data_IF_242022837065
#
_entry.id   IF_242022837065
#
_cell.length_a   1.000
_cell.length_b   1.000
_cell.length_c   1.000
_cell.angle_alpha   90.00
_cell.angle_beta   90.00
_cell.angle_gamma   90.00
#
_symmetry.space_group_name_H-M   'P 1'
#
loop_
_entity.id
_entity.type
_entity.pdbx_description
1 polymer ?
#
# COMPACT_ATOMS: atom_id res chain seq x y z
N UNK A 1 4.18 22.76 15.84
CA UNK A 1 5.55 22.69 16.80
C UNK A 1 5.96 21.36 15.59
N UNK A 2 6.80 21.71 14.55
CA UNK A 2 6.78 20.66 13.59
C UNK A 2 7.96 19.54 13.65
N UNK A 3 7.96 18.51 13.64
CA UNK A 3 8.97 17.79 13.61
C UNK A 3 9.63 17.43 12.26
N UNK A 4 10.83 18.08 11.28
CA UNK A 4 11.37 18.43 10.29
C UNK A 4 11.95 17.13 10.22
N UNK A 5 12.07 16.56 9.80
CA UNK A 5 12.72 14.64 9.22
C UNK A 5 13.16 15.27 8.23
N UNK A 6 15.00 15.04 8.23
CA UNK A 6 15.70 15.00 6.94
C UNK A 6 15.49 13.64 5.91
N UNK A 7 15.41 13.96 4.69
CA UNK A 7 15.11 12.35 4.22
C UNK A 7 16.42 11.71 4.14
N UNK A 8 17.49 10.83 5.16
CA UNK A 8 18.27 10.10 4.92
C UNK A 8 18.09 8.95 5.88
N UNK A 9 18.55 7.79 5.80
CA UNK A 9 17.98 6.69 5.88
C UNK A 9 17.23 5.95 7.02
N UNK A 10 15.80 5.66 6.69
CA UNK A 10 14.87 5.14 7.17
C UNK A 10 15.54 4.62 9.21
N UNK A 11 16.58 3.61 9.25
CA UNK A 11 16.74 3.31 10.36
C UNK A 11 16.44 4.06 11.95
N UNK A 12 17.35 5.14 11.74
CA UNK A 12 17.07 6.02 12.74
C UNK A 12 16.02 7.30 13.25
N UNK A 13 15.14 7.21 12.29
CA UNK A 13 13.72 7.86 11.96
C UNK A 13 12.98 7.23 13.50
N UNK A 14 12.83 6.24 13.19
CA UNK A 14 12.00 5.21 13.91
C UNK A 14 12.80 5.83 15.81
N UNK A 15 13.71 5.19 15.74
CA UNK A 15 14.42 5.43 17.05
C UNK A 15 14.31 6.76 17.58
N UNK A 16 14.25 7.52 16.97
CA UNK A 16 14.23 9.17 16.98
C UNK A 16 13.19 9.39 17.46
N UNK A 17 11.92 9.21 16.84
CA UNK A 17 10.45 9.53 16.89
C UNK A 17 9.89 9.02 18.05
N UNK A 18 10.27 7.47 18.62
CA UNK A 18 10.13 6.74 19.82
C UNK A 18 10.22 7.21 21.09
N UNK A 19 12.04 8.31 20.74
CA UNK A 19 12.19 8.95 22.36
C UNK A 19 11.72 10.12 22.08
N UNK A 20 11.58 10.96 21.22
CA UNK A 20 10.90 12.76 20.77
C UNK A 20 9.62 12.70 21.55
N UNK A 21 8.76 11.38 20.90
CA UNK A 21 6.98 11.34 20.94
C UNK A 21 6.37 11.45 22.45
N UNK A 22 7.53 10.90 23.40
CA UNK A 22 6.92 11.04 24.90
C UNK A 22 7.34 12.28 25.37
N UNK A 23 8.12 12.98 24.97
CA UNK A 23 9.05 14.27 25.07
C UNK A 23 8.11 15.82 25.01
N UNK A 24 7.60 15.36 23.66
CA UNK A 24 6.87 16.45 23.47
C UNK A 24 5.02 16.64 22.86
N UNK A 25 4.51 14.95 23.57
CA UNK A 25 3.07 14.49 23.37
C UNK A 25 3.10 13.20 24.11
N UNK A 26 2.06 13.51 24.92
CA UNK A 26 1.62 12.54 26.17
C UNK A 26 1.17 11.25 25.47
N UNK A 27 1.85 10.77 24.54
CA UNK A 27 1.68 9.58 23.47
C UNK A 27 2.72 8.56 23.60
N UNK A 28 3.16 7.31 23.64
CA UNK A 28 3.33 6.52 23.55
C UNK A 28 3.46 5.23 22.10
N UNK A 29 4.06 5.52 21.26
CA UNK A 29 4.64 4.32 19.98
C UNK A 29 5.11 3.23 20.37
N UNK A 30 3.85 2.32 19.68
CA UNK A 30 4.68 0.89 19.96
C UNK A 30 3.76 -0.13 18.17
N UNK A 31 4.80 -0.89 17.61
CA UNK A 31 4.31 -1.81 16.73
C UNK A 31 3.48 -3.06 17.73
N UNK A 32 2.02 -2.79 17.46
CA UNK A 32 1.55 -4.09 17.84
C UNK A 32 1.04 -5.16 16.60
N UNK A 33 0.36 -6.17 16.96
CA UNK A 33 -0.46 -7.34 15.91
C UNK A 33 -1.65 -7.07 16.33
N UNK A 34 -2.37 -6.66 15.56
CA UNK A 34 -3.99 -6.65 15.86
C UNK A 34 -4.78 -6.92 14.16
N UNK A 35 -5.60 -7.55 14.81
CA UNK A 35 -6.60 -8.25 13.76
C UNK A 35 -7.50 -6.93 13.44
N UNK A 36 -7.36 -7.06 11.93
CA UNK A 36 -8.17 -5.88 11.35
C UNK A 36 -8.42 -6.44 9.63
N UNK A 37 -9.39 -5.67 9.38
CA UNK A 37 -10.37 -5.59 8.40
C UNK A 37 -8.93 -5.30 7.36
N UNK A 38 -8.75 -6.34 6.16
CA UNK A 38 -7.69 -6.13 5.05
C UNK A 38 -8.24 -5.88 3.80
N UNK A 39 -7.59 -5.89 2.67
CA UNK A 39 -8.27 -6.54 1.40
C UNK A 39 -6.87 -7.11 1.10
N UNK A 40 -7.15 -8.54 0.74
CA UNK A 40 -6.02 -9.49 0.17
C UNK A 40 -6.10 -9.42 -1.32
N UNK A 41 -5.63 -9.02 -2.01
CA UNK A 41 -4.59 -8.48 -3.45
C UNK A 41 -4.68 -10.16 -3.93
N UNK A 42 -5.48 -11.01 -4.98
CA UNK A 42 -5.07 -11.95 -5.33
C UNK A 42 -4.73 -11.93 -6.92
N UNK A 43 -4.37 -13.50 -7.68
CA UNK A 43 -4.68 -13.52 -9.06
C UNK A 43 -5.72 -14.39 -9.02
N UNK A 44 -6.61 -13.80 -10.19
CA UNK A 44 -7.85 -14.45 -10.45
C UNK A 44 -7.56 -15.00 -11.57
N UNK A 45 -7.08 -14.73 -12.65
CA UNK A 45 -6.73 -14.92 -14.01
C UNK A 45 -4.68 -15.77 -14.03
N UNK A 46 -4.10 -16.90 -14.12
CA UNK A 46 -3.14 -16.99 -14.01
C UNK A 46 -2.67 -16.30 -15.86
N UNK A 47 -1.35 -15.74 -16.12
CA UNK A 47 -0.83 -15.56 -17.51
C UNK A 47 -1.74 -13.82 -17.68
N UNK A 48 -2.36 -13.41 -16.98
CA UNK A 48 -3.42 -12.10 -17.69
C UNK A 48 -2.41 -11.05 -17.32
N UNK A 49 -1.28 -11.06 -16.97
CA UNK A 49 0.03 -9.89 -17.10
C UNK A 49 1.43 -10.63 -17.31
N UNK A 50 1.79 -10.73 -18.28
CA UNK A 50 2.99 -11.03 -18.82
C UNK A 50 3.90 -10.20 -18.24
N UNK A 51 5.14 -10.73 -17.96
CA UNK A 51 6.28 -10.33 -17.79
C UNK A 51 6.59 -9.59 -18.72
N UNK A 52 6.97 -8.00 -17.89
CA UNK A 52 7.82 -6.86 -19.07
C UNK A 52 9.48 -6.81 -18.51
N UNK A 53 10.20 -6.79 -19.69
CA UNK A 53 11.66 -6.35 -19.83
C UNK A 53 12.00 -4.87 -20.00
N UNK A 54 10.98 -4.24 -19.72
CA UNK A 54 11.23 -2.46 -19.65
C UNK A 54 12.16 -2.50 -18.87
N UNK A 55 12.43 -1.11 -18.76
CA UNK A 55 13.19 -0.55 -17.59
C UNK A 55 11.88 0.19 -16.88
N UNK A 56 11.99 0.61 -15.21
CA UNK A 56 11.46 0.37 -14.25
C UNK A 56 10.92 2.15 -14.31
N UNK A 57 9.46 2.61 -14.53
CA UNK A 57 9.28 4.08 -14.87
C UNK A 57 7.83 4.10 -14.15
N UNK A 58 7.51 4.53 -12.80
CA UNK A 58 6.32 4.95 -12.45
C UNK A 58 5.54 6.58 -12.07
N UNK A 59 4.45 6.20 -12.61
CA UNK A 59 3.40 7.61 -12.81
C UNK A 59 2.57 7.75 -12.26
N UNK A 60 1.90 8.49 -11.13
CA UNK A 60 1.02 8.47 -10.33
C UNK A 60 0.34 9.86 -10.96
N UNK A 61 -1.42 9.61 -10.88
CA UNK A 61 -2.00 10.85 -11.47
C UNK A 61 -3.42 11.00 -10.34
N UNK A 62 -3.72 11.88 -10.44
CA UNK A 62 -5.17 11.87 -9.81
C UNK A 62 -6.79 10.79 -10.38
N UNK A 63 -6.23 10.77 -11.58
CA UNK A 63 -6.94 9.36 -12.31
C UNK A 63 -6.55 8.09 -12.40
N UNK A 64 -5.19 7.89 -11.55
CA UNK A 64 -4.71 6.04 -11.82
C UNK A 64 -3.26 6.25 -11.53
N UNK A 65 -2.94 5.03 -12.19
CA UNK A 65 -1.32 4.47 -12.16
C UNK A 65 -0.66 3.91 -12.83
N UNK A 66 0.07 4.53 -13.75
CA UNK A 66 0.93 3.54 -14.91
C UNK A 66 2.53 3.65 -14.06
N UNK A 67 2.37 2.09 -14.82
CA UNK A 67 3.62 1.77 -14.53
C UNK A 67 4.13 0.60 -15.47
N UNK A 68 5.73 1.11 -15.33
CA UNK A 68 6.45 0.27 -16.55
C UNK A 68 8.04 -0.60 -16.19
N UNK A 69 7.54 -1.68 -16.23
CA UNK A 69 8.67 -2.86 -16.18
C UNK A 69 8.73 -2.62 -13.91
N UNK A 70 7.87 -2.71 -13.59
CA UNK A 70 7.49 -2.66 -12.06
C UNK A 70 7.06 -3.55 -11.51
N UNK A 71 7.41 -3.66 -10.38
CA UNK A 71 6.89 -4.94 -9.45
C UNK A 71 5.10 -4.57 -9.10
N UNK A 72 4.08 -5.55 -8.29
CA UNK A 72 3.07 -4.66 -7.75
C UNK A 72 2.90 -3.69 -6.54
N UNK A 73 4.27 -3.48 -6.34
CA UNK A 73 3.87 -2.45 -4.78
C UNK A 73 3.59 -1.02 -5.40
N UNK A 74 4.09 -0.71 -6.57
CA UNK A 74 3.19 0.62 -6.40
C UNK A 74 1.63 0.76 -6.89
N UNK A 75 0.91 -0.32 -7.27
CA UNK A 75 -0.47 -0.97 -7.42
C UNK A 75 -0.95 -0.72 -6.28
N UNK A 76 -0.42 -1.60 -5.31
CA UNK A 76 -0.66 -2.07 -3.71
C UNK A 76 -0.74 -0.86 -3.12
N UNK A 77 0.25 0.46 -3.54
CA UNK A 77 0.46 1.54 -2.61
C UNK A 77 -1.12 2.65 -2.77
N UNK A 78 -0.63 2.48 -4.23
CA UNK A 78 -2.29 3.11 -4.94
C UNK A 78 -3.35 2.66 -4.62
N UNK A 79 -3.85 1.33 -4.20
CA UNK A 79 -4.69 0.78 -3.78
C UNK A 79 -5.20 0.94 -2.47
N UNK A 80 -3.99 0.74 -1.41
CA UNK A 80 -3.84 1.55 -0.24
C UNK A 80 -4.25 2.80 0.02
N UNK A 81 -4.23 3.69 -0.64
CA UNK A 81 -4.09 4.67 -0.47
C UNK A 81 -5.73 5.03 -0.94
N UNK A 82 -6.36 4.72 -1.84
CA UNK A 82 -7.07 4.82 -2.79
C UNK A 82 -8.62 4.26 -1.60
N UNK A 83 -8.30 3.08 -0.76
CA UNK A 83 -9.65 2.10 0.14
C UNK A 83 -9.38 2.91 1.06
N UNK A 84 -8.18 3.32 2.23
CA UNK A 84 -7.46 3.87 3.52
C UNK A 84 -7.59 2.41 3.77
N UNK A 85 -7.31 1.28 3.54
CA UNK A 85 -7.38 -0.13 3.86
C UNK A 85 -6.15 -0.46 3.95
N UNK A 86 -5.21 -1.48 4.60
CA UNK A 86 -4.48 -2.40 4.22
C UNK A 86 -4.53 -3.05 3.22
N UNK A 87 -3.85 -3.52 2.49
CA UNK A 87 -3.86 -4.39 1.21
C UNK A 87 -2.82 -4.71 1.45
N UNK A 88 -2.69 -6.61 1.49
CA UNK A 88 -1.74 -7.66 1.44
C UNK A 88 -1.89 -8.44 -0.20
N UNK A 89 -0.94 -8.27 -0.45
CA UNK A 89 -0.35 -9.25 -1.38
C UNK A 89 -0.08 -11.00 -1.57
N UNK A 90 -0.86 -11.65 -1.84
CA UNK A 90 -1.33 -13.02 -1.95
C UNK A 90 -1.44 -13.68 -3.58
N UNK A 91 -0.79 -12.43 -4.79
CA UNK A 91 -0.69 -12.92 -5.86
C UNK A 91 0.38 -13.89 -6.24
N UNK A 92 1.32 -14.07 -5.54
CA UNK A 92 2.58 -14.99 -5.86
C UNK A 92 3.22 -13.98 -7.12
N UNK A 93 2.96 -13.17 -7.42
CA UNK A 93 3.56 -12.50 -8.55
C UNK A 93 5.10 -11.81 -8.36
N UNK A 94 5.94 -12.59 -8.67
CA UNK A 94 7.02 -11.45 -8.06
C UNK A 94 8.01 -10.79 -9.03
N UNK A 95 7.65 -11.23 -10.15
CA UNK A 95 8.00 -10.52 -11.46
C UNK A 95 7.80 -9.08 -11.76
N UNK A 96 8.36 -8.36 -12.93
CA UNK A 96 8.35 -7.05 -13.41
C UNK A 96 6.84 -7.20 -14.00
N UNK A 97 6.50 -6.11 -14.16
CA UNK A 97 4.95 -6.02 -15.33
C UNK A 97 4.75 -4.50 -15.91
N UNK A 98 3.90 -4.63 -16.89
CA UNK A 98 3.38 -3.21 -17.25
C UNK A 98 1.92 -3.04 -16.67
N UNK A 99 1.66 -2.09 -15.77
CA UNK A 99 0.66 -1.85 -15.17
C UNK A 99 0.04 -0.58 -15.51
N UNK A 100 -1.58 -0.72 -15.93
CA UNK A 100 -1.75 0.56 -16.66
C UNK A 100 -3.38 0.75 -15.69
N UNK A 101 -3.61 1.14 -14.56
CA UNK A 101 -4.44 1.13 -13.37
C UNK A 101 -5.44 3.16 -14.40
N UNK A 102 -6.45 2.44 -14.09
CA UNK A 102 -7.36 4.32 -14.48
C UNK A 102 -8.50 3.89 -13.38
N UNK A 103 -8.79 4.48 -12.68
CA UNK A 103 -10.53 4.57 -11.80
C UNK A 103 -11.10 6.07 -12.35
N UNK A 104 -12.16 5.72 -11.95
CA UNK A 104 -13.69 7.19 -12.41
C UNK A 104 -13.78 7.14 -10.45
N UNK A 105 -13.12 8.75 -10.37
CA UNK A 105 -13.21 8.93 -8.98
C UNK A 105 -14.32 9.09 -8.27
N UNK A 106 -15.61 9.50 -9.14
CA UNK A 106 -17.40 9.36 -8.97
C UNK A 106 -17.28 7.65 -8.47
N UNK A 107 -17.17 7.06 -8.66
CA UNK A 107 -17.63 5.33 -8.61
C UNK A 107 -16.44 4.52 -8.00
N UNK A 108 -15.45 4.86 -7.59
CA UNK A 108 -14.32 4.38 -7.22
C UNK A 108 -14.39 2.94 -7.09
N UNK A 109 -15.24 2.87 -6.04
CA UNK A 109 -15.01 0.74 -5.97
C UNK A 109 -15.66 -0.01 -6.89
N UNK A 110 -16.50 0.13 -7.78
CA UNK A 110 -17.05 -0.30 -8.83
C UNK A 110 -15.90 -0.20 -9.78
N UNK A 111 -14.98 0.81 -10.18
CA UNK A 111 -14.05 1.00 -11.45
C UNK A 111 -13.01 0.55 -11.23
N UNK A 112 -12.66 0.29 -9.51
CA UNK A 112 -11.46 -0.08 -9.28
C UNK A 112 -11.23 -1.74 -9.27
N UNK A 113 -12.33 -2.60 -9.25
CA UNK A 113 -12.82 -3.69 -9.20
C UNK A 113 -12.58 -4.10 -10.80
N UNK A 114 -13.20 -3.27 -11.47
CA UNK A 114 -12.90 -3.66 -12.82
C UNK A 114 -11.89 -3.70 -13.78
N UNK A 115 -11.11 -2.65 -13.44
CA UNK A 115 -9.60 -2.25 -13.63
C UNK A 115 -8.78 -3.66 -12.59
N UNK A 116 -9.18 -4.39 -11.80
CA UNK A 116 -8.54 -5.52 -11.48
C UNK A 116 -8.55 -6.55 -11.95
N UNK A 117 -10.05 -6.93 -12.77
CA UNK A 117 -10.46 -8.26 -13.17
C UNK A 117 -9.79 -8.00 -14.46
N UNK A 118 -9.86 -7.00 -15.15
CA UNK A 118 -9.20 -6.67 -16.62
C UNK A 118 -7.45 -7.19 -16.30
N UNK A 119 -7.02 -7.03 -15.65
CA UNK A 119 -5.46 -7.47 -15.06
C UNK A 119 -5.44 -9.08 -14.50
N UNK A 120 -6.63 -9.77 -14.50
CA UNK A 120 -6.63 -10.76 -13.75
C UNK A 120 -6.70 -10.96 -12.35
N UNK A 121 -7.00 -10.04 -11.29
CA UNK A 121 -6.39 -9.64 -10.49
C UNK A 121 -7.73 -9.35 -9.57
N UNK A 122 -8.02 -9.98 -8.41
CA UNK A 122 -9.14 -9.39 -7.73
C UNK A 122 -9.04 -8.84 -6.25
N UNK A 123 -9.78 -7.91 -5.47
CA UNK A 123 -9.58 -7.92 -4.05
C UNK A 123 -10.28 -8.70 -2.86
N UNK A 124 -10.31 -9.15 -2.33
CA UNK A 124 -11.37 -9.99 -1.40
C UNK A 124 -11.10 -9.11 0.08
N UNK A 125 -12.44 -8.98 0.98
CA UNK A 125 -11.99 -8.36 2.14
C UNK A 125 -12.43 -9.50 3.05
N UNK A 126 -10.62 -9.27 3.89
CA UNK A 126 -10.99 -10.50 4.85
C UNK A 126 -10.34 -9.76 6.05
N UNK A 127 -10.50 -10.32 7.45
CA UNK A 127 -9.67 -10.62 8.74
C UNK A 127 -8.12 -10.92 8.62
N UNK A 128 -7.51 -10.07 9.23
CA UNK A 128 -6.14 -10.85 9.20
C UNK A 128 -5.46 -10.03 10.15
N UNK A 129 -4.01 -11.02 10.37
CA UNK A 129 -3.23 -9.65 11.43
C UNK A 129 -2.32 -9.19 11.22
N UNK A 130 -2.48 -8.21 11.16
CA UNK A 130 -1.11 -6.84 10.45
C UNK A 130 -0.54 -6.32 11.98
N UNK A 131 0.68 -5.84 11.43
CA UNK A 131 1.10 -4.62 12.28
C UNK A 131 0.47 -3.47 11.98
N UNK A 132 0.57 -3.35 13.05
CA UNK A 132 -0.14 -1.51 13.42
C UNK A 132 0.81 -0.56 13.93
N UNK A 133 1.26 0.30 13.98
CA UNK A 133 1.39 1.40 15.19
C UNK A 133 0.68 2.14 15.35
N UNK A 134 0.35 1.19 17.41
CA UNK A 134 -0.49 1.92 18.25
C UNK A 134 0.16 3.44 19.30
N UNK A 135 -1.04 3.94 19.17
CA UNK A 135 -0.74 5.23 19.70
C UNK A 135 -1.45 5.57 20.96
N UNK A 136 -0.76 5.51 22.47
CA UNK A 136 -1.40 5.14 23.69
C UNK A 136 -1.14 6.12 24.14
N UNK A 137 -1.69 6.68 25.54
CA UNK A 137 -1.57 8.07 26.26
C UNK A 137 -0.55 7.53 26.78
N UNK A 138 1.03 8.20 27.13
CA UNK A 138 1.67 8.20 28.03
C UNK A 138 1.51 8.34 29.52
N UNK A 139 1.45 7.73 31.05
CA UNK A 139 1.33 7.94 31.82
C UNK A 139 2.27 9.18 32.47
#
# INVERSE_FOLDING_TARGET
MDLIVLARPAPDLRRRLERELPRHFPIRAREVRHTAGVYVLRQERRGALPESRQAEAVSYSGAGLQARGSRLAPLIDFLQNSLNTPVLDETGLTGRYDLVFTVEQENLRPSLEKALRKMGLKLDKEQREVEMLELTAAP
#
